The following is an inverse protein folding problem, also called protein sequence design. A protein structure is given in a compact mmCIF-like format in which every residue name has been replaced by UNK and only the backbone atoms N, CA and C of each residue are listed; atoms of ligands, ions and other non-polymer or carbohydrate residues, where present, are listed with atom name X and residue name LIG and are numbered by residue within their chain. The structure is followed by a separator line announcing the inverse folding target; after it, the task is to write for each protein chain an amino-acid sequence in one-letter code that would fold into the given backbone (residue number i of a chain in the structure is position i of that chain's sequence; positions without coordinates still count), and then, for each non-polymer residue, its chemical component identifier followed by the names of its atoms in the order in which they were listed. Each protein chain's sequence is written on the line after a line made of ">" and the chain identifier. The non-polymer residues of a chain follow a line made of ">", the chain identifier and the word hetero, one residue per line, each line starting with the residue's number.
data_IF_239751476323
#
_entry.id   IF_239751476323
#
_cell.length_a   1.000
_cell.length_b   1.000
_cell.length_c   1.000
_cell.angle_alpha   90.00
_cell.angle_beta   90.00
_cell.angle_gamma   90.00
#
_symmetry.space_group_name_H-M   'P 1'
#
loop_
_entity.id
_entity.type
_entity.pdbx_description
1 polymer ?
#
# COMPACT_ATOMS: atom_id res chain seq x y z
N UNK A 1 -3.81 -2.14 -14.23
CA UNK A 1 -3.40 -2.39 -12.68
C UNK A 1 -2.25 -2.87 -12.57
N UNK A 2 -1.96 -3.96 -12.32
CA UNK A 2 -0.33 -4.53 -11.88
C UNK A 2 0.76 -3.53 -12.07
N UNK A 3 0.67 -3.36 -13.81
CA UNK A 3 1.57 -2.55 -14.02
C UNK A 3 2.30 -1.23 -13.67
N UNK A 4 0.82 -0.48 -13.62
CA UNK A 4 0.84 0.88 -12.89
C UNK A 4 1.53 1.14 -11.56
N UNK A 5 1.09 0.27 -10.89
CA UNK A 5 1.34 0.26 -9.29
C UNK A 5 2.87 -0.48 -9.13
N UNK A 6 3.37 -1.74 -9.93
CA UNK A 6 4.29 -1.91 -10.07
C UNK A 6 5.55 -1.02 -10.51
N UNK A 7 5.13 0.03 -11.46
CA UNK A 7 5.61 1.04 -12.09
C UNK A 7 5.80 2.19 -10.77
N UNK A 8 5.30 2.40 -10.61
CA UNK A 8 5.48 3.68 -9.39
C UNK A 8 5.97 3.18 -7.93
N UNK A 9 5.89 1.87 -7.99
CA UNK A 9 7.07 0.83 -7.02
C UNK A 9 8.25 1.19 -7.03
N UNK A 10 8.47 1.04 -8.25
CA UNK A 10 9.54 0.73 -8.90
C UNK A 10 10.68 2.26 -8.72
N UNK A 11 9.78 2.83 -9.00
CA UNK A 11 10.01 4.45 -8.71
C UNK A 11 10.26 4.82 -7.61
N UNK A 12 9.64 4.68 -6.81
CA UNK A 12 9.78 4.51 -5.10
C UNK A 12 11.17 3.95 -4.76
N UNK A 13 11.43 2.75 -5.23
CA UNK A 13 12.50 2.20 -5.11
C UNK A 13 13.71 2.61 -5.41
N UNK A 14 13.89 3.45 -6.73
CA UNK A 14 14.92 3.59 -6.83
C UNK A 14 15.12 5.12 -6.40
N UNK A 15 14.04 5.87 -5.97
CA UNK A 15 13.97 6.97 -5.09
C UNK A 15 14.80 6.78 -4.19
N UNK A 16 14.11 5.61 -3.29
CA UNK A 16 14.86 5.58 -1.63
C UNK A 16 16.56 5.19 -1.77
N UNK A 17 16.85 4.13 -2.71
CA UNK A 17 18.37 4.20 -3.11
C UNK A 17 19.35 5.91 -3.35
N UNK A 18 18.65 6.55 -4.04
CA UNK A 18 18.95 7.78 -4.37
C UNK A 18 18.72 8.74 -2.99
N UNK A 19 18.09 8.96 -2.28
CA UNK A 19 17.63 9.38 -1.03
C UNK A 19 19.09 8.62 0.17
N UNK A 20 19.20 7.33 0.17
CA UNK A 20 20.01 6.73 0.70
C UNK A 20 21.54 7.22 0.44
N UNK A 21 21.59 7.28 -0.24
CA UNK A 21 22.99 7.22 -1.50
C UNK A 21 23.57 8.79 -0.85
N UNK A 22 22.69 9.71 -0.83
CA UNK A 22 22.73 11.12 -0.86
C UNK A 22 23.21 11.66 0.85
N UNK A 23 22.30 10.43 1.63
CA UNK A 23 22.98 10.94 2.96
C UNK A 23 24.06 10.58 3.37
N UNK A 24 24.35 9.16 2.86
CA UNK A 24 25.69 8.73 3.03
C UNK A 24 26.66 9.54 2.14
N UNK A 25 26.38 10.53 1.43
CA UNK A 25 27.40 11.18 0.93
C UNK A 25 27.42 12.87 1.99
N UNK A 26 26.54 12.93 2.79
CA UNK A 26 26.49 13.88 3.35
C UNK A 26 25.90 15.20 2.55
N UNK A 27 24.97 15.40 1.75
CA UNK A 27 24.44 15.72 0.66
C UNK A 27 23.76 16.87 1.77
N UNK A 28 23.39 18.25 1.69
CA UNK A 28 22.73 19.14 2.46
C UNK A 28 20.89 18.86 2.26
N UNK A 29 20.97 18.59 0.88
CA UNK A 29 19.26 18.01 0.69
C UNK A 29 18.49 16.61 0.96
N UNK A 30 19.72 15.74 1.65
CA UNK A 30 19.55 14.76 1.18
C UNK A 30 17.97 14.19 2.37
N UNK A 31 18.18 14.75 3.34
CA UNK A 31 16.69 14.62 4.31
C UNK A 31 15.76 15.04 3.87
N UNK A 32 15.91 16.36 2.67
CA UNK A 32 14.59 16.94 2.03
C UNK A 32 14.21 15.37 0.97
N UNK A 33 15.43 15.12 0.26
CA UNK A 33 14.97 14.23 -0.75
C UNK A 33 14.06 13.23 -0.25
N UNK A 34 15.23 12.39 0.55
CA UNK A 34 14.27 10.69 1.48
C UNK A 34 12.92 11.41 1.99
N UNK A 35 12.23 12.75 2.75
CA UNK A 35 10.79 13.12 2.60
C UNK A 35 9.84 13.27 1.47
N UNK A 36 10.64 14.00 0.46
CA UNK A 36 9.54 13.69 -0.43
C UNK A 36 9.63 12.61 -1.37
N UNK A 37 10.47 11.63 -1.20
CA UNK A 37 9.92 9.89 -1.11
C UNK A 37 8.95 9.40 -0.09
N UNK A 38 9.36 9.89 0.89
CA UNK A 38 8.35 9.42 2.16
C UNK A 38 6.93 9.79 1.52
N UNK A 39 6.81 11.13 1.79
CA UNK A 39 5.83 12.24 1.56
C UNK A 39 5.33 11.10 -0.12
N UNK A 40 5.69 11.16 -1.08
CA UNK A 40 4.91 10.65 -1.85
C UNK A 40 4.52 8.90 -1.72
N UNK A 41 4.92 8.11 -0.83
CA UNK A 41 4.80 7.31 -0.61
C UNK A 41 3.35 6.94 0.05
N UNK A 42 3.13 7.90 1.05
CA UNK A 42 1.81 8.02 2.00
C UNK A 42 0.93 8.17 1.33
N UNK A 43 0.94 9.41 0.45
CA UNK A 43 0.45 10.31 0.25
C UNK A 43 -0.29 10.41 -1.59
N UNK A 44 0.61 9.89 -2.30
CA UNK A 44 0.12 8.97 -3.73
C UNK A 44 0.26 7.75 -3.81
N UNK A 45 1.15 7.06 -3.47
CA UNK A 45 1.01 5.87 -3.59
C UNK A 45 0.12 4.77 -2.91
N UNK A 46 0.23 4.88 -1.33
CA UNK A 46 -0.74 4.30 -0.40
C UNK A 46 -2.47 4.63 -0.76
N UNK A 47 -2.63 6.07 -1.55
CA UNK A 47 -4.43 5.94 -1.81
C UNK A 47 -4.44 5.41 -3.14
N UNK A 48 -3.60 5.82 -4.16
CA UNK A 48 -3.59 5.21 -5.38
C UNK A 48 -3.70 3.20 -5.20
N UNK A 49 -2.82 2.51 -4.36
CA UNK A 49 -3.05 0.98 -3.79
C UNK A 49 -4.49 0.93 -3.13
N UNK A 50 -4.81 1.93 -1.98
CA UNK A 50 -6.22 1.20 -1.36
C UNK A 50 -7.18 1.53 -2.90
N UNK A 51 -7.01 2.67 -3.25
CA UNK A 51 -8.39 2.78 -4.40
C UNK A 51 -8.61 1.58 -5.55
N UNK A 52 -7.07 1.33 -6.15
CA UNK A 52 -6.93 -0.20 -6.88
C UNK A 52 -7.73 -1.17 -6.03
N UNK A 53 -7.10 -1.35 -5.22
CA UNK A 53 -6.80 -2.90 -4.44
C UNK A 53 -8.69 -3.19 -3.99
N UNK A 54 -9.09 -1.71 -3.79
CA UNK A 54 -10.90 -1.96 -3.58
C UNK A 54 -11.76 -1.45 -4.68
N UNK A 55 -11.49 -1.22 -5.64
CA UNK A 55 -11.91 -1.50 -6.99
C UNK A 55 -12.17 -2.64 -6.94
N UNK A 56 -13.55 -2.13 -8.23
CA UNK A 56 -14.43 -3.71 -8.57
C UNK A 56 -15.23 -4.32 -7.24
N UNK A 57 -15.41 -3.86 -6.45
CA UNK A 57 -16.43 -4.46 -5.15
C UNK A 57 -15.78 -5.38 -4.50
N UNK A 58 -14.79 -5.58 -4.36
CA UNK A 58 -13.86 -6.84 -3.59
C UNK A 58 -13.63 -6.54 -2.29
N UNK A 59 -13.62 -5.34 -1.62
CA UNK A 59 -14.00 -4.52 -0.66
C UNK A 59 -15.00 -5.60 -0.08
N UNK A 60 -16.29 -5.80 -0.59
CA UNK A 60 -17.94 -6.75 -0.80
C UNK A 60 -17.41 -7.91 0.40
N UNK A 61 -16.10 -8.59 -0.29
CA UNK A 61 -15.35 -9.83 0.63
C UNK A 61 -15.13 -9.83 1.61
N UNK A 62 -14.79 -8.80 2.33
CA UNK A 62 -14.06 -8.05 3.57
C UNK A 62 -14.92 -7.63 4.86
N UNK A 63 -17.05 -7.29 4.17
CA UNK A 63 -17.80 -6.72 4.56
C UNK A 63 -18.51 -8.50 5.67
N UNK A 64 -18.33 -8.52 7.06
CA UNK A 64 -18.84 -9.47 7.78
C UNK A 64 -20.69 -8.61 7.34
N UNK A 65 -21.17 -10.27 7.00
CA UNK A 65 -22.38 -9.61 6.76
C UNK A 65 -23.50 -10.93 7.72
N UNK A 66 -24.63 -10.42 8.50
CA UNK A 66 -25.52 -11.24 9.07
C UNK A 66 -25.51 -13.05 8.24
N UNK A 67 -25.65 -12.99 7.33
CA UNK A 67 -25.16 -14.23 6.30
C UNK A 67 -23.99 -15.02 6.37
N UNK A 68 -22.34 -14.67 6.48
CA UNK A 68 -21.42 -14.75 6.74
C UNK A 68 -21.39 -14.91 7.95
N UNK A 69 -21.97 -14.62 9.68
CA UNK A 69 -21.53 -14.71 10.09
C UNK A 69 -23.11 -15.94 10.85
N UNK A 70 -23.91 -15.80 10.48
CA UNK A 70 -24.46 -17.72 10.30
C UNK A 70 -23.62 -18.54 9.71
N UNK A 71 -23.21 -18.74 9.02
CA UNK A 71 -22.62 -19.42 8.40
C UNK A 71 -21.31 -20.11 8.97
N UNK A 72 -20.57 -18.86 9.23
CA UNK A 72 -19.40 -19.15 10.33
C UNK A 72 -19.77 -19.97 11.38
N UNK A 73 -20.70 -19.43 12.10
CA UNK A 73 -21.32 -20.44 13.28
C UNK A 73 -21.91 -21.53 13.06
N UNK A 74 -22.81 -21.90 11.78
CA UNK A 74 -23.50 -22.65 12.06
C UNK A 74 -22.72 -24.39 12.23
N UNK A 75 -21.80 -24.38 12.26
CA UNK A 75 -20.79 -26.08 12.53
C UNK A 75 -20.04 -25.57 13.69
N UNK A 76 -19.81 -24.50 14.62
CA UNK A 76 -19.54 -24.40 15.78
C UNK A 76 -20.69 -24.97 16.65
N UNK A 77 -20.04 -26.06 17.20
CA UNK A 77 -20.83 -27.22 18.34
C UNK A 77 -21.80 -28.33 17.35
N UNK A 78 -21.59 -28.75 16.67
CA UNK A 78 -21.79 -30.05 15.88
C UNK A 78 -20.89 -30.79 15.93
N UNK A 79 -20.33 -31.27 16.87
CA UNK A 79 -19.43 -32.13 17.09
C UNK A 79 -20.57 -34.02 17.88
#
# INVERSE_FOLDING_TARGET
>A
MKITLKIMFIIFLVWMIIGSYLINTEHEKAEVVMGLGVLFLSFIFMPLFIYYRYKDGKYKKYIINDEKLKQAFKNVGKD
#
